data_IF_372524137762
#
_entry.id   IF_372524137762
#
_cell.length_a   1.000
_cell.length_b   1.000
_cell.length_c   1.000
_cell.angle_alpha   90.00
_cell.angle_beta   90.00
_cell.angle_gamma   90.00
#
_symmetry.space_group_name_H-M   'P 1'
#
loop_
_entity.id
_entity.type
_entity.pdbx_description
1 polymer ?
#
# COMPACT_ATOMS: atom_id res chain seq x y z
N UNK A 1 18.24 -10.69 -5.04
CA UNK A 1 17.90 -8.91 -4.21
C UNK A 1 16.65 -8.44 -4.59
N UNK A 2 15.58 -7.92 -3.62
CA UNK A 2 14.67 -7.16 -4.15
C UNK A 2 14.37 -6.22 -4.52
N UNK A 3 13.70 -5.89 -5.61
CA UNK A 3 13.91 -5.09 -6.42
C UNK A 3 12.74 -3.72 -5.75
N UNK A 4 12.53 -3.78 -4.53
CA UNK A 4 11.70 -2.46 -4.18
C UNK A 4 12.77 -1.17 -3.27
N UNK A 5 12.43 -0.22 -3.78
CA UNK A 5 13.27 0.71 -2.95
C UNK A 5 12.73 1.03 -1.78
N UNK A 6 13.10 1.65 -1.21
CA UNK A 6 12.69 2.44 0.44
C UNK A 6 11.68 2.98 0.00
N UNK A 7 10.71 3.47 0.53
CA UNK A 7 9.55 4.09 -0.32
C UNK A 7 8.69 4.89 1.28
N UNK A 8 8.15 6.39 1.19
CA UNK A 8 7.63 6.53 2.03
C UNK A 8 6.35 5.86 1.92
N UNK A 9 5.66 6.04 2.83
CA UNK A 9 4.58 5.58 3.50
C UNK A 9 2.62 5.90 2.64
N UNK A 10 2.68 7.35 2.48
CA UNK A 10 2.11 8.12 2.15
C UNK A 10 1.99 7.94 0.27
N UNK A 11 3.11 7.70 -0.47
CA UNK A 11 3.53 7.07 -1.37
C UNK A 11 3.05 5.89 -1.88
N UNK A 12 3.31 4.80 -0.93
CA UNK A 12 2.95 3.67 -0.89
C UNK A 12 1.04 3.38 -1.48
N UNK A 13 0.44 4.35 -0.31
CA UNK A 13 -0.55 4.21 -0.55
C UNK A 13 -1.49 4.88 -1.35
N UNK A 14 -0.68 6.00 -2.14
CA UNK A 14 -1.46 6.37 -3.35
C UNK A 14 -1.29 5.79 -4.66
N UNK A 15 0.00 5.00 -4.59
CA UNK A 15 -0.12 3.51 -6.21
C UNK A 15 -1.22 2.76 -5.89
N UNK A 16 -1.41 1.84 -4.94
CA UNK A 16 -3.11 1.30 -4.92
C UNK A 16 -4.33 2.00 -5.35
N UNK A 17 -4.16 2.73 -5.24
CA UNK A 17 -5.55 3.98 -5.16
C UNK A 17 -5.40 4.57 -6.81
N UNK A 18 -3.79 4.18 -7.48
CA UNK A 18 -3.95 4.48 -8.88
C UNK A 18 -4.17 3.12 -9.79
N UNK A 19 -3.89 2.03 -9.40
CA UNK A 19 -4.44 0.54 -9.89
C UNK A 19 -5.75 0.07 -9.69
N UNK A 20 -6.78 1.10 -8.67
CA UNK A 20 -8.12 0.77 -8.48
C UNK A 20 -8.26 0.25 -7.62
N UNK A 21 -7.65 0.73 -6.25
CA UNK A 21 -7.96 0.43 -5.13
C UNK A 21 -9.03 1.67 -4.86
N UNK A 22 -9.62 1.84 -3.49
CA UNK A 22 -10.77 2.73 -3.42
C UNK A 22 -10.44 2.30 -1.53
N UNK A 23 -10.43 3.55 -0.92
CA UNK A 23 -10.44 3.45 0.45
C UNK A 23 -11.90 3.05 0.85
N UNK A 24 -11.50 2.06 1.47
CA UNK A 24 -13.56 1.52 2.16
C UNK A 24 -13.70 2.33 2.87
N UNK A 25 -12.85 2.29 4.17
CA UNK A 25 -13.00 2.82 5.31
C UNK A 25 -11.50 3.73 6.06
N UNK A 26 -11.52 4.67 6.88
CA UNK A 26 -10.17 5.46 7.29
C UNK A 26 -10.60 5.70 8.42
N UNK A 27 -10.13 4.86 9.83
CA UNK A 27 -9.94 5.43 11.21
C UNK A 27 -8.65 5.51 11.97
N UNK A 28 -8.40 6.43 12.28
CA UNK A 28 -7.53 7.88 12.46
C UNK A 28 -6.35 8.11 11.19
N UNK A 29 -5.38 8.53 11.65
CA UNK A 29 -4.11 9.05 10.91
C UNK A 29 -3.57 7.98 10.26
N UNK A 30 -3.41 6.93 10.76
CA UNK A 30 -2.65 5.42 10.26
C UNK A 30 -3.73 4.68 9.66
N UNK A 31 -4.74 4.30 10.05
CA UNK A 31 -5.32 3.01 9.51
C UNK A 31 -6.25 3.10 8.29
N UNK A 32 -6.13 2.70 7.34
CA UNK A 32 -6.89 2.79 6.05
C UNK A 32 -7.37 1.64 5.58
N UNK A 33 -8.79 1.09 5.34
CA UNK A 33 -9.09 -0.23 4.83
C UNK A 33 -9.14 0.00 3.28
N UNK A 34 -8.32 -0.70 2.65
CA UNK A 34 -8.78 -0.37 0.69
C UNK A 34 -9.34 -1.69 0.24
N UNK A 35 -9.95 -1.31 -0.71
CA UNK A 35 -10.73 -2.47 -1.50
C UNK A 35 -10.60 -1.99 -2.49
N UNK A 36 -10.98 -3.65 -3.54
CA UNK A 36 -10.47 -3.51 -4.92
C UNK A 36 -11.77 -4.66 -5.08
N UNK A 37 -12.58 -4.52 -6.45
CA UNK A 37 -13.39 -5.64 -6.85
C UNK A 37 -12.61 -6.86 -7.10
N UNK A 38 -13.47 -8.30 -6.70
CA UNK A 38 -12.38 -9.21 -6.44
C UNK A 38 -11.42 -9.24 -5.63
N UNK A 39 -10.81 -8.94 -5.07
CA UNK A 39 -9.35 -8.93 -3.85
C UNK A 39 -10.20 -8.60 -2.89
N UNK A 40 -9.25 -9.21 -1.85
CA UNK A 40 -10.06 -9.11 -0.15
C UNK A 40 -9.61 -7.46 0.35
N UNK A 41 -10.41 -7.49 1.36
CA UNK A 41 -9.72 -5.90 1.33
C UNK A 41 -8.50 -6.15 2.38
N UNK A 42 -8.02 -4.91 2.54
CA UNK A 42 -6.24 -4.97 2.61
C UNK A 42 -6.84 -3.55 3.85
N UNK A 43 -6.00 -4.19 4.62
CA UNK A 43 -5.62 -2.81 6.26
C UNK A 43 -3.72 -2.38 5.86
N UNK A 44 -4.06 -1.40 5.32
CA UNK A 44 -2.71 -0.08 5.51
C UNK A 44 -3.13 0.63 6.50
N UNK A 45 -2.18 0.14 7.31
CA UNK A 45 -2.07 0.73 9.17
C UNK A 45 -0.32 1.47 9.28
N UNK A 46 -0.24 2.47 8.55
CA UNK A 46 1.07 2.96 8.16
C UNK A 46 0.69 4.71 8.48
N UNK A 47 1.50 5.54 9.19
CA UNK A 47 1.63 7.04 9.13
C UNK A 47 2.27 7.32 7.74
N UNK A 48 1.82 8.49 7.17
CA UNK A 48 2.18 8.64 5.76
C UNK A 48 4.10 9.57 5.99
N UNK A 49 4.30 9.82 7.17
CA UNK A 49 5.52 10.30 7.17
C UNK A 49 6.61 9.26 7.73
N UNK A 50 5.83 7.63 7.80
CA UNK A 50 6.87 6.21 7.62
C UNK A 50 7.97 6.10 6.28
N UNK A 51 8.98 5.50 6.32
CA UNK A 51 9.40 4.80 5.28
C UNK A 51 9.29 3.23 5.43
N UNK A 52 9.13 2.88 4.92
CA UNK A 52 8.48 1.01 4.43
C UNK A 52 10.22 0.25 3.55
N UNK A 53 10.34 -0.28 4.19
CA UNK A 53 11.76 -1.14 3.39
C UNK A 53 11.01 -2.03 2.31
N UNK A 54 12.43 -2.47 1.28
CA UNK A 54 11.80 -3.46 0.73
C UNK A 54 11.32 -4.87 1.05
N UNK A 55 11.48 -5.30 2.30
CA UNK A 55 10.42 -6.42 2.74
C UNK A 55 9.17 -6.33 2.72
N UNK A 56 8.88 -5.00 3.68
CA UNK A 56 7.24 -4.38 3.39
C UNK A 56 6.94 -4.41 2.03
N UNK A 57 7.22 -3.58 1.30
CA UNK A 57 6.97 -3.24 0.18
C UNK A 57 6.29 -4.76 -0.42
N UNK A 58 7.35 -5.80 -0.78
CA UNK A 58 7.13 -6.97 -1.36
C UNK A 58 5.58 -7.91 -0.26
N UNK A 59 5.75 -7.50 0.64
CA UNK A 59 4.46 -8.13 1.52
C UNK A 59 3.20 -7.49 0.94
N UNK A 60 3.17 -6.31 1.02
CA UNK A 60 2.03 -5.37 0.23
C UNK A 60 1.53 -5.93 -0.97
N UNK A 61 2.83 -5.29 -2.07
CA UNK A 61 2.54 -6.05 -3.30
C UNK A 61 1.98 -7.25 -3.70
N UNK A 62 2.35 -8.46 -2.78
CA UNK A 62 1.91 -9.51 -3.10
C UNK A 62 0.25 -9.68 -2.96
N UNK A 63 -0.26 -8.20 -1.84
CA UNK A 63 -1.99 -8.53 -1.38
C UNK A 63 -2.69 -7.42 -2.32
N UNK A 64 -1.93 -6.58 -2.99
CA UNK A 64 -2.71 -5.27 -3.40
C UNK A 64 -2.20 -5.49 -4.92
N UNK A 65 -1.46 -6.37 -5.19
CA UNK A 65 -1.22 -6.37 -7.23
C UNK A 65 -0.12 -4.89 -7.02
N UNK A 66 0.81 -4.37 -6.56
CA UNK A 66 1.52 -3.44 -6.64
C UNK A 66 2.71 -3.92 -7.36
N UNK A 67 2.91 -3.21 -8.37
CA UNK A 67 4.80 -3.08 -8.81
C UNK A 67 5.73 -2.17 -8.18
N UNK A 68 7.14 -2.43 -8.35
CA UNK A 68 7.89 -1.98 -8.48
C UNK A 68 7.87 -0.47 -9.15
N UNK A 69 6.90 -0.57 -10.18
CA UNK A 69 6.82 0.62 -11.40
C UNK A 69 6.12 1.33 -10.71
N UNK A 70 4.90 0.37 -10.00
CA UNK A 70 3.87 1.82 -9.72
C UNK A 70 4.31 2.83 -8.10
N UNK A 71 5.03 2.05 -7.70
CA UNK A 71 5.97 3.34 -6.75
C UNK A 71 6.40 5.19 -7.17
#
# INVERSE_FOLDING_TARGET
MSEWPSTGAGRVLASPLRIGWTIKRQQGSSHRVLSRADWPDFVFAFHDREELGPRMLARIAKRTGLSPRDL
#
